data_IF_476407868669
#
_entry.id   IF_476407868669
#
_cell.length_a   1.000
_cell.length_b   1.000
_cell.length_c   1.000
_cell.angle_alpha   90.00
_cell.angle_beta   90.00
_cell.angle_gamma   90.00
#
_symmetry.space_group_name_H-M   'P 1'
#
loop_
_entity.id
_entity.type
_entity.pdbx_description
1 polymer ?
#
# COMPACT_ATOMS: atom_id res chain seq x y z
N UNK A 1 -17.51 -1.50 -7.05
CA UNK A 1 -15.62 -1.63 -7.41
C UNK A 1 -15.19 -1.74 -6.00
N UNK A 2 -15.05 -0.53 -5.53
CA UNK A 2 -14.10 -1.36 -4.11
C UNK A 2 -15.10 -2.05 -3.26
N UNK A 3 -15.51 -2.02 -2.98
CA UNK A 3 -15.88 -3.97 -2.20
C UNK A 3 -15.90 -4.79 -2.77
N UNK A 4 -15.74 -4.93 -4.13
CA UNK A 4 -15.11 -6.33 -4.64
C UNK A 4 -14.07 -6.14 -3.98
N UNK A 5 -12.82 -5.33 -4.08
CA UNK A 5 -11.20 -5.62 -3.68
C UNK A 5 -11.17 -5.98 -2.21
N UNK A 6 -12.52 -5.51 -1.13
CA UNK A 6 -12.52 -5.68 0.17
C UNK A 6 -12.50 -6.93 0.47
N UNK A 7 -13.32 -7.71 -0.38
CA UNK A 7 -14.17 -9.12 0.02
C UNK A 7 -13.29 -9.93 -0.52
N UNK A 8 -12.56 -9.10 -1.95
CA UNK A 8 -11.65 -10.72 -2.06
C UNK A 8 -10.13 -10.69 -1.44
N UNK A 9 -10.00 -9.67 -0.59
CA UNK A 9 -8.88 -9.25 0.53
C UNK A 9 -9.51 -10.77 1.58
N UNK A 10 -10.13 -10.46 2.20
CA UNK A 10 -11.09 -11.00 2.73
C UNK A 10 -11.26 -12.89 2.78
N UNK A 11 -11.63 -13.06 1.28
CA UNK A 11 -11.52 -14.65 0.97
C UNK A 11 -10.22 -14.77 1.30
N UNK A 12 -9.21 -14.24 0.70
CA UNK A 12 -7.64 -14.61 0.33
C UNK A 12 -6.96 -14.99 1.72
N UNK A 13 -7.40 -13.98 2.45
CA UNK A 13 -6.64 -13.91 3.82
C UNK A 13 -7.30 -15.29 4.45
N UNK A 14 -8.58 -15.57 4.21
CA UNK A 14 -9.22 -16.96 5.19
C UNK A 14 -8.65 -18.34 4.42
N UNK A 15 -8.39 -17.80 3.32
CA UNK A 15 -7.94 -19.41 2.14
C UNK A 15 -6.07 -19.47 2.69
N UNK A 16 -5.79 -18.31 2.78
CA UNK A 16 -3.86 -18.65 3.69
C UNK A 16 -3.59 -18.55 4.91
N UNK A 17 -4.65 -18.67 5.77
CA UNK A 17 -4.97 -18.64 7.18
C UNK A 17 -3.83 -17.49 7.73
N UNK A 18 -4.36 -16.28 6.76
CA UNK A 18 -3.28 -15.05 7.52
C UNK A 18 -4.42 -13.78 8.04
N UNK A 19 -3.49 -13.47 8.94
CA UNK A 19 -4.40 -12.22 9.41
C UNK A 19 -5.13 -11.20 8.04
N UNK A 20 -6.15 -10.55 7.99
CA UNK A 20 -6.83 -9.69 7.63
C UNK A 20 -6.33 -8.49 7.85
N UNK A 21 -5.53 -7.88 8.86
CA UNK A 21 -4.83 -7.28 9.22
C UNK A 21 -3.80 -6.68 8.18
N UNK A 22 -3.07 -7.86 8.39
CA UNK A 22 -1.88 -7.79 7.56
C UNK A 22 -1.47 -8.11 6.44
N UNK A 23 -3.23 -8.38 5.62
CA UNK A 23 -3.18 -8.60 4.02
C UNK A 23 -3.25 -7.13 3.57
N UNK A 24 -4.25 -6.53 4.79
CA UNK A 24 -4.67 -4.94 4.46
C UNK A 24 -3.19 -3.82 4.27
N UNK A 25 -2.53 -4.09 5.83
CA UNK A 25 -1.32 -3.69 5.61
C UNK A 25 -0.56 -3.66 4.58
N UNK A 26 0.02 -4.65 4.13
CA UNK A 26 1.12 -5.20 3.21
C UNK A 26 -0.06 -4.72 1.67
N UNK A 27 -0.52 -4.77 1.31
CA UNK A 27 -1.73 -4.13 0.21
C UNK A 27 -1.25 -2.17 0.43
N UNK A 28 -1.47 -1.84 1.63
CA UNK A 28 -0.97 -0.34 1.56
C UNK A 28 0.40 -0.20 1.29
N UNK A 29 1.11 -0.81 2.21
CA UNK A 29 2.53 -0.48 1.33
C UNK A 29 2.72 -0.75 -0.36
N UNK A 30 2.15 -1.93 -0.77
CA UNK A 30 2.29 -1.98 -2.26
C UNK A 30 1.78 -1.25 -2.76
N UNK A 31 0.56 -0.44 -2.64
CA UNK A 31 -0.41 0.82 -3.71
C UNK A 31 0.59 1.97 -3.31
N UNK A 32 0.98 2.06 -2.07
CA UNK A 32 2.08 3.31 -2.02
C UNK A 32 3.29 3.00 -3.04
N UNK A 33 3.98 1.63 -2.84
CA UNK A 33 4.98 1.53 -3.81
C UNK A 33 4.70 1.33 -5.22
N UNK A 34 3.80 1.23 -5.46
CA UNK A 34 3.16 1.45 -7.01
C UNK A 34 2.74 2.88 -7.16
N UNK A 35 2.05 3.70 -6.26
CA UNK A 35 2.51 4.81 -6.63
C UNK A 35 3.41 5.70 -6.87
N UNK A 36 4.19 5.86 -5.75
CA UNK A 36 5.74 6.50 -5.77
C UNK A 36 6.54 5.86 -7.20
N UNK A 37 5.89 4.54 -7.77
CA UNK A 37 6.45 4.52 -9.14
C UNK A 37 6.03 5.00 -9.98
N UNK A 38 4.70 5.58 -10.34
CA UNK A 38 4.30 5.95 -11.23
C UNK A 38 4.45 7.79 -11.54
N UNK A 39 4.59 8.69 -9.62
CA UNK A 39 4.45 9.70 -9.59
C UNK A 39 5.65 10.12 -8.99
N UNK A 40 6.84 9.35 -8.47
CA UNK A 40 7.81 9.75 -8.19
C UNK A 40 8.63 9.11 -6.79
N UNK A 41 9.94 8.51 -6.34
CA UNK A 41 10.38 7.60 -5.29
C UNK A 41 9.79 8.54 -4.60
N UNK A 42 10.24 9.76 -4.27
CA UNK A 42 10.16 10.57 -2.96
C UNK A 42 8.19 11.27 -2.62
N UNK A 43 7.35 10.29 -3.51
CA UNK A 43 6.03 11.32 -3.09
C UNK A 43 5.68 9.98 -1.72
N UNK A 44 4.90 11.33 -1.32
CA UNK A 44 4.14 10.98 -0.25
C UNK A 44 2.87 10.50 -0.62
N UNK A 45 2.05 9.35 0.28
CA UNK A 45 1.23 8.61 -0.14
C UNK A 45 0.82 8.06 0.98
N UNK A 46 -0.73 8.18 1.21
CA UNK A 46 -1.47 8.24 2.35
C UNK A 46 -2.48 7.49 1.54
N UNK A 47 -2.67 6.13 2.18
CA UNK A 47 -3.88 5.20 1.56
C UNK A 47 -4.88 4.42 2.96
N UNK A 48 -6.30 5.21 2.99
CA UNK A 48 -7.18 4.76 3.52
C UNK A 48 -7.72 3.72 3.57
N UNK A 49 -8.01 2.76 4.74
CA UNK A 49 -9.12 1.40 4.38
C UNK A 49 -9.95 1.45 5.54
N UNK A 50 -11.11 1.70 4.93
CA UNK A 50 -12.26 1.75 5.87
C UNK A 50 -12.75 0.41 5.38
N UNK A 51 -12.83 -0.74 6.90
CA UNK A 51 -13.63 -1.64 6.60
C UNK A 51 -15.24 -1.93 6.32
N UNK A 52 -15.26 -0.73 7.62
CA UNK A 52 -17.04 -0.42 7.73
C UNK A 52 -17.33 0.25 6.50
N UNK A 53 -16.92 0.77 6.06
CA UNK A 53 -17.73 1.80 4.82
C UNK A 53 -17.22 0.87 3.31
N UNK A 54 -16.56 -0.26 3.87
CA UNK A 54 -15.72 -0.51 2.17
C UNK A 54 -15.31 0.14 1.22
N UNK A 55 -14.67 1.26 2.25
CA UNK A 55 -13.55 2.23 1.21
C UNK A 55 -12.44 2.39 1.36
N UNK A 56 -11.66 1.84 0.60
CA UNK A 56 -10.46 2.02 -0.32
C UNK A 56 -10.46 3.99 -0.22
N UNK A 57 -9.11 4.40 -0.09
CA UNK A 57 -8.83 5.69 -0.83
C UNK A 57 -7.92 6.02 -0.58
N UNK A 58 -7.03 6.59 -1.80
CA UNK A 58 -5.35 6.84 -2.08
C UNK A 58 -5.23 8.06 -2.58
N UNK A 59 -4.69 8.72 -1.61
CA UNK A 59 -4.03 9.89 -1.58
C UNK A 59 -2.96 10.77 -1.75
N UNK A 60 -2.56 11.37 -2.76
CA UNK A 60 -0.82 12.17 -2.97
C UNK A 60 -0.74 13.21 -1.79
N UNK A 61 0.15 13.10 -1.12
CA UNK A 61 0.27 14.40 -0.20
C UNK A 61 1.40 15.31 -1.14
N UNK A 62 1.07 16.60 -1.15
CA UNK A 62 1.98 17.98 -1.30
C UNK A 62 2.14 18.93 -0.55
N UNK A 63 3.27 19.26 -0.50
CA UNK A 63 3.62 20.69 0.88
C UNK A 63 2.71 21.80 -0.32
N UNK A 64 2.58 22.51 0.39
CA UNK A 64 2.23 23.84 -0.71
C UNK A 64 2.97 24.91 -0.51
N UNK A 65 4.28 25.09 -1.31
CA UNK A 65 5.09 26.01 -1.00
C UNK A 65 4.77 27.79 -2.51
N UNK A 66 5.68 28.28 -1.89
CA UNK A 66 5.54 29.98 -3.05
C UNK A 66 6.54 29.60 -4.29
N UNK A 67 7.91 29.20 -4.18
CA UNK A 67 8.78 28.29 -4.81
C UNK A 67 9.07 27.22 -5.18
N UNK A 68 8.75 25.93 -5.86
CA UNK A 68 8.67 24.68 -5.65
C UNK A 68 9.99 24.66 -6.55
N UNK A 69 10.96 23.73 -5.06
CA UNK A 69 12.11 23.01 -5.66
C UNK A 69 11.50 21.78 -5.86
N UNK A 70 11.00 21.01 -5.76
CA UNK A 70 10.80 19.37 -5.99
C UNK A 70 9.20 19.60 -6.15
N UNK A 71 9.00 19.43 -7.45
CA UNK A 71 7.43 19.13 -8.57
C UNK A 71 6.73 17.66 -7.40
N UNK A 72 7.45 16.63 -7.11
CA UNK A 72 7.01 15.63 -6.96
C UNK A 72 6.51 15.56 -5.23
N UNK A 73 6.74 16.74 -4.51
CA UNK A 73 6.74 16.63 -2.94
C UNK A 73 5.75 17.89 -2.72
N UNK A 74 5.84 18.75 -3.89
CA UNK A 74 5.70 20.09 -3.38
C UNK A 74 4.78 20.54 -4.62
N UNK A 75 3.50 21.39 -4.08
CA UNK A 75 2.85 22.05 -4.96
C UNK A 75 2.66 23.64 -4.81
N UNK A 76 2.44 24.28 -6.10
CA UNK A 76 2.62 25.84 -5.71
C UNK A 76 1.27 26.03 -5.42
N UNK A 77 1.03 27.14 -4.29
CA UNK A 77 -0.41 28.29 -3.71
C UNK A 77 -1.38 27.91 -5.41
N UNK A 78 -0.54 28.16 -6.59
CA UNK A 78 -1.77 28.20 -8.10
C UNK A 78 -2.31 26.92 -7.84
N UNK A 79 -1.75 25.83 -7.53
CA UNK A 79 -1.65 24.54 -7.89
C UNK A 79 -3.09 23.74 -7.10
N UNK A 80 -2.44 24.36 -5.88
CA UNK A 80 -3.24 24.09 -4.70
C UNK A 80 -4.57 24.32 -4.87
N UNK A 81 -4.50 25.94 -5.13
CA UNK A 81 -6.13 26.91 -4.94
C UNK A 81 -6.98 26.06 -5.98
N UNK A 82 -6.77 25.25 -6.88
CA UNK A 82 -7.16 24.37 -8.09
C UNK A 82 -8.04 23.53 -7.41
N UNK A 83 -7.71 23.14 -6.19
CA UNK A 83 -8.25 21.75 -5.73
C UNK A 83 -8.91 22.56 -4.46
N UNK A 84 -8.54 23.35 -3.60
CA UNK A 84 -9.23 23.77 -2.62
C UNK A 84 -8.81 25.54 -2.17
N UNK A 85 -9.69 26.65 -2.35
CA UNK A 85 -9.17 27.69 -2.35
C UNK A 85 -8.75 28.33 -0.75
N UNK A 86 -9.04 27.44 0.03
CA UNK A 86 -8.80 28.11 1.70
C UNK A 86 -6.95 27.16 1.69
N UNK A 87 -6.18 26.54 0.63
CA UNK A 87 -4.85 26.12 0.74
C UNK A 87 -4.06 27.33 0.41
N UNK A 88 -3.05 27.82 1.41
CA UNK A 88 -2.29 28.85 1.45
C UNK A 88 -0.84 28.11 1.71
N UNK A 89 -0.06 28.96 1.64
CA UNK A 89 1.78 28.12 1.67
C UNK A 89 1.74 28.16 3.46
N UNK A 90 2.30 26.64 3.11
CA UNK A 90 2.84 25.68 4.22
C UNK A 90 1.03 24.51 4.75
N UNK A 91 0.02 24.92 3.82
CA UNK A 91 -0.86 23.92 3.92
C UNK A 91 -0.09 22.51 3.14
N UNK A 92 -1.01 21.48 3.55
CA UNK A 92 -0.53 19.89 2.75
C UNK A 92 -1.85 19.79 2.15
N UNK A 93 -1.61 19.92 0.10
CA UNK A 93 -2.43 19.54 -0.90
C UNK A 93 -2.65 18.25 -0.54
N UNK A 94 -3.76 17.38 -0.66
CA UNK A 94 -4.26 16.07 -0.26
C UNK A 94 -5.33 15.92 -1.72
N UNK A 95 -4.58 15.38 -2.52
CA UNK A 95 -5.38 14.74 -4.11
C UNK A 95 -5.21 13.44 -3.70
N UNK A 96 -6.72 13.48 -3.92
CA UNK A 96 -7.40 11.78 -4.10
C UNK A 96 -6.90 11.36 -5.66
N UNK A 97 -6.50 9.89 -5.65
CA UNK A 97 -6.60 9.19 -6.50
C UNK A 97 -7.36 8.55 -7.10
N UNK A 98 -8.28 8.54 -8.34
CA UNK A 98 -9.28 7.40 -8.28
C UNK A 98 -8.58 5.93 -8.46
N UNK A 99 -9.53 5.04 -7.34
CA UNK A 99 -8.85 3.60 -7.45
C UNK A 99 -9.37 3.11 -8.72
N UNK A 100 -10.06 3.22 -9.45
CA UNK A 100 -10.26 3.15 -11.24
C UNK A 100 -8.99 2.75 -11.89
N UNK A 101 -8.07 3.47 -11.66
CA UNK A 101 -6.44 3.62 -12.61
C UNK A 101 -6.15 2.75 -11.23
N UNK A 102 -6.53 2.15 -10.52
CA UNK A 102 -5.64 0.86 -9.74
C UNK A 102 -6.66 -0.32 -9.82
N UNK A 103 -8.08 -0.10 -9.71
CA UNK A 103 -8.74 -1.63 -9.44
C UNK A 103 -8.44 -2.76 -9.56
N UNK A 104 -8.54 -3.50 -11.19
CA UNK A 104 -7.81 -4.96 -11.53
C UNK A 104 -6.39 -4.64 -10.98
N UNK A 105 -5.47 -3.93 -11.45
CA UNK A 105 -4.16 -4.11 -11.07
C UNK A 105 -4.02 -4.09 -9.55
N UNK A 106 -4.69 -3.45 -8.46
CA UNK A 106 -4.22 -3.35 -7.25
C UNK A 106 -4.65 -4.88 -6.68
N UNK A 107 -6.09 -5.61 -7.25
CA UNK A 107 -6.30 -7.17 -6.84
C UNK A 107 -5.04 -7.83 -7.00
N UNK A 108 -4.66 -7.66 -8.16
CA UNK A 108 -4.03 -8.57 -8.76
C UNK A 108 -2.51 -8.29 -8.42
N UNK A 109 -2.12 -7.24 -8.10
CA UNK A 109 -1.05 -6.71 -6.68
C UNK A 109 -0.87 -7.47 -5.14
N UNK A 110 -1.99 -6.98 -4.78
CA UNK A 110 -2.50 -7.69 -3.63
C UNK A 110 -2.38 -9.41 -3.73
N UNK A 111 -3.13 -9.60 -5.09
CA UNK A 111 -2.89 -11.19 -5.06
C UNK A 111 -1.02 -11.73 -4.70
N UNK A 112 -0.06 -10.86 -5.99
CA UNK A 112 0.79 -11.10 -5.50
C UNK A 112 1.94 -11.03 -4.45
N UNK A 113 1.29 -9.62 -3.59
CA UNK A 113 1.87 -9.62 -2.44
C UNK A 113 1.36 -10.62 -1.26
N UNK A 114 0.27 -11.17 -1.18
CA UNK A 114 -0.38 -12.38 -0.77
C UNK A 114 0.98 -13.52 -0.60
N UNK A 115 0.93 -13.61 -1.98
CA UNK A 115 1.99 -14.89 -2.21
C UNK A 115 3.52 -14.72 -2.12
N UNK A 116 3.65 -13.70 -1.99
CA UNK A 116 5.11 -12.77 -1.78
C UNK A 116 5.22 -12.89 0.33
N UNK A 117 4.34 -12.92 0.78
CA UNK A 117 3.93 -13.03 1.95
C UNK A 117 3.82 -14.05 2.78
N UNK A 118 2.99 -15.35 2.25
CA UNK A 118 2.96 -15.92 2.39
C UNK A 118 3.82 -17.11 2.22
N UNK A 119 4.86 -17.00 1.25
CA UNK A 119 6.26 -17.26 1.01
C UNK A 119 7.30 -16.97 2.18
N UNK A 120 7.03 -16.30 2.25
CA UNK A 120 7.92 -15.52 3.56
C UNK A 120 7.60 -15.50 4.78
N UNK A 121 6.63 -16.07 5.35
CA UNK A 121 5.97 -16.87 6.46
C UNK A 121 6.74 -18.52 6.57
N UNK A 122 6.23 -18.91 5.37
CA UNK A 122 6.78 -20.31 5.38
C UNK A 122 8.26 -20.58 5.36
N UNK A 123 9.00 -19.81 4.56
CA UNK A 123 10.41 -19.71 4.92
C UNK A 123 11.05 -19.70 5.77
N UNK A 124 9.94 -18.33 6.80
CA UNK A 124 10.66 -17.97 7.93
C UNK A 124 10.72 -19.43 9.15
N UNK A 125 9.02 -19.71 9.13
CA UNK A 125 8.51 -21.15 9.96
C UNK A 125 9.81 -22.13 9.67
N UNK A 126 10.21 -22.87 8.47
CA UNK A 126 11.15 -23.10 8.03
C UNK A 126 12.74 -23.34 8.62
N UNK A 127 12.57 -21.91 8.61
CA UNK A 127 14.07 -21.32 9.11
C UNK A 127 14.36 -21.57 10.88
N UNK A 128 12.73 -21.19 11.27
CA UNK A 128 13.25 -21.31 12.60
C UNK A 128 13.56 -22.95 13.22
N UNK A 129 12.82 -23.76 12.12
CA UNK A 129 12.74 -25.47 12.40
C UNK A 129 13.99 -26.22 12.10
N UNK A 130 14.40 -25.03 11.02
CA UNK A 130 16.07 -25.67 11.06
C UNK A 130 17.05 -24.73 12.12
N UNK A 131 16.98 -24.07 12.57
CA UNK A 131 17.73 -22.97 13.52
C UNK A 131 17.56 -23.72 14.86
N UNK A 132 16.81 -24.30 15.16
CA UNK A 132 16.55 -25.16 16.26
C UNK A 132 16.95 -26.59 16.60
N UNK A 133 17.42 -26.67 15.28
CA UNK A 133 18.03 -28.13 14.90
C UNK A 133 19.62 -28.40 14.84
N UNK A 134 20.18 -27.09 15.20
CA UNK A 134 21.72 -26.64 15.03
C UNK A 134 22.18 -27.86 15.80
N UNK A 135 22.86 -28.91 15.55
CA UNK A 135 23.41 -30.08 15.97
C UNK A 135 23.01 -31.29 15.80
N UNK A 136 21.75 -31.47 15.30
CA UNK A 136 21.40 -32.77 14.86
C UNK A 136 21.88 -33.29 13.36
N UNK A 137 21.87 -34.74 13.57
CA UNK A 137 21.92 -35.49 12.33
C UNK A 137 20.90 -35.61 11.73
N UNK A 138 20.57 -35.31 10.54
CA UNK A 138 19.57 -35.58 9.71
C UNK A 138 20.21 -36.55 8.25
N UNK A 139 19.08 -37.78 8.42
CA UNK A 139 19.51 -38.53 7.12
C UNK A 139 18.70 -38.07 6.06
N UNK A 140 19.05 -37.30 5.15
CA UNK A 140 18.68 -36.87 3.49
C UNK A 140 18.44 -38.19 2.67
N UNK A 141 17.00 -38.24 2.05
CA UNK A 141 16.56 -39.21 1.20
C UNK A 141 16.95 -38.65 -0.43
#
# INVERSE_FOLDING_TARGET
MNYEVIEALGQIAREKNVDKSHVIETLQAGLIAAVRKKHGALAEVDVVVDEANHHLGIYLLKNVVDDVEDPVLEASVEEAREYDPELDVGHVLRIELPIAEFGRNAIQAVKQVVVQRVREAERENVYDDYHNRVSEVVTGT
#
